data_IF_675459281611
#
_entry.id   IF_675459281611
#
_cell.length_a   1.000
_cell.length_b   1.000
_cell.length_c   1.000
_cell.angle_alpha   90.00
_cell.angle_beta   90.00
_cell.angle_gamma   90.00
#
_symmetry.space_group_name_H-M   'P 1'
#
loop_
_entity.id
_entity.type
_entity.pdbx_description
1 polymer ?
#
# COMPACT_ATOMS: atom_id res chain seq x y z
N UNK A 1 34.43 4.66 -12.19
CA UNK A 1 33.40 5.17 -12.27
C UNK A 1 32.68 4.37 -13.06
N UNK A 2 31.12 3.43 -11.74
CA UNK A 2 30.10 2.87 -12.13
C UNK A 2 28.94 3.77 -12.56
N UNK A 3 28.38 4.21 -13.73
CA UNK A 3 27.83 4.70 -14.84
C UNK A 3 26.31 4.83 -13.74
N UNK A 4 25.70 5.90 -12.98
CA UNK A 4 24.60 5.55 -12.20
C UNK A 4 23.74 5.69 -13.56
N UNK A 5 23.15 4.27 -13.84
CA UNK A 5 22.01 4.33 -14.59
C UNK A 5 20.86 5.36 -13.92
N UNK A 6 20.42 6.26 -14.48
CA UNK A 6 19.20 7.13 -13.82
C UNK A 6 18.45 6.20 -13.95
N UNK A 7 17.75 5.91 -13.12
CA UNK A 7 16.65 5.11 -13.29
C UNK A 7 15.81 5.96 -13.57
N UNK A 8 15.08 5.99 -14.79
CA UNK A 8 14.01 6.84 -15.67
C UNK A 8 12.85 6.85 -15.85
N UNK A 9 12.76 5.67 -14.29
CA UNK A 9 11.28 5.36 -13.68
C UNK A 9 10.31 6.83 -12.88
N UNK A 10 8.82 6.99 -13.25
CA UNK A 10 8.27 8.35 -12.61
C UNK A 10 8.76 7.43 -10.66
N UNK A 11 9.09 9.06 -10.21
CA UNK A 11 9.69 9.03 -8.72
C UNK A 11 8.22 7.96 -7.78
N UNK A 12 7.21 8.30 -7.87
CA UNK A 12 6.21 7.71 -7.24
C UNK A 12 6.35 6.01 -7.71
N UNK A 13 6.93 5.70 -8.43
CA UNK A 13 6.76 4.18 -9.17
C UNK A 13 8.60 3.87 -8.23
N UNK A 14 9.19 4.43 -8.14
CA UNK A 14 10.54 4.33 -7.49
C UNK A 14 10.45 4.45 -5.72
N UNK A 15 9.38 4.87 -5.39
CA UNK A 15 9.31 5.08 -4.28
C UNK A 15 8.65 3.93 -3.26
N UNK A 16 7.25 3.86 -3.88
CA UNK A 16 6.37 2.58 -3.42
C UNK A 16 7.37 0.91 -3.92
N UNK A 17 8.30 1.04 -5.27
CA UNK A 17 9.23 -0.14 -5.48
C UNK A 17 10.07 -0.73 -3.81
N UNK A 18 10.03 1.13 -2.69
CA UNK A 18 11.33 0.69 -2.22
C UNK A 18 10.38 0.62 -1.30
N UNK A 19 9.36 1.18 -0.58
CA UNK A 19 8.63 0.57 0.36
C UNK A 19 7.76 -0.70 0.39
N UNK A 20 8.18 -1.69 -0.77
CA UNK A 20 7.78 -3.03 -1.00
C UNK A 20 8.86 -3.64 -1.03
N UNK A 21 9.74 -3.25 -0.87
CA UNK A 21 11.22 -4.24 -0.61
C UNK A 21 11.47 -3.83 0.99
N UNK A 22 11.10 -2.85 1.74
CA UNK A 22 11.49 -2.51 3.12
C UNK A 22 10.60 -3.19 4.13
N UNK A 23 9.23 -3.62 3.01
CA UNK A 23 8.08 -4.31 4.40
C UNK A 23 8.40 -5.91 4.12
N UNK A 24 8.92 -6.26 2.62
CA UNK A 24 9.61 -7.74 3.10
C UNK A 24 10.64 -8.03 3.51
N UNK A 25 11.60 -6.49 3.87
CA UNK A 25 12.75 -6.97 4.95
C UNK A 25 12.06 -6.90 6.20
N UNK A 26 11.78 -5.62 6.55
CA UNK A 26 11.09 -5.55 8.10
C UNK A 26 10.24 -7.31 8.11
N UNK A 27 9.86 -7.75 7.19
CA UNK A 27 8.90 -9.36 7.77
C UNK A 27 10.32 -10.54 7.59
N UNK A 28 10.99 -10.58 7.12
CA UNK A 28 12.61 -11.36 7.22
C UNK A 28 13.04 -11.25 8.54
N UNK A 29 13.24 -9.88 8.64
CA UNK A 29 13.84 -9.10 10.08
C UNK A 29 12.57 -10.05 11.32
N UNK A 30 12.00 -9.89 11.23
CA UNK A 30 10.56 -10.23 12.53
C UNK A 30 10.47 -11.36 12.08
N UNK A 31 10.63 -12.45 11.59
CA UNK A 31 10.93 -13.71 11.51
C UNK A 31 12.05 -14.04 11.95
N UNK A 32 13.50 -13.41 11.78
CA UNK A 32 14.46 -14.17 12.93
C UNK A 32 14.65 -13.44 13.97
N UNK A 33 13.83 -12.22 14.87
CA UNK A 33 13.96 -11.87 15.69
C UNK A 33 13.56 -12.51 17.23
N UNK A 34 13.67 -12.54 18.11
CA UNK A 34 12.96 -12.88 19.29
C UNK A 34 11.76 -12.52 19.58
N UNK A 35 10.40 -12.81 19.72
CA UNK A 35 9.38 -11.86 20.13
C UNK A 35 9.32 -10.87 21.15
N UNK A 36 9.14 -9.85 20.86
CA UNK A 36 8.97 -8.51 21.89
C UNK A 36 7.54 -8.28 21.53
N UNK A 37 6.86 -7.77 22.77
CA UNK A 37 5.93 -6.43 22.39
C UNK A 37 6.01 -5.41 21.67
N UNK A 38 7.46 -4.57 22.29
CA UNK A 38 7.66 -3.65 21.84
C UNK A 38 7.28 -3.65 20.06
N UNK A 39 8.22 -4.77 19.22
CA UNK A 39 7.98 -4.61 18.08
C UNK A 39 6.43 -5.13 17.35
N UNK A 40 6.02 -5.57 18.09
CA UNK A 40 4.53 -6.05 18.09
C UNK A 40 3.81 -4.70 17.84
N UNK A 41 4.09 -3.81 18.73
CA UNK A 41 3.27 -2.71 18.62
C UNK A 41 3.50 -1.64 17.88
N UNK A 42 4.65 -1.38 17.41
CA UNK A 42 5.86 -0.52 16.80
C UNK A 42 5.28 -0.60 15.24
N UNK A 43 5.42 -2.23 15.01
CA UNK A 43 5.31 -2.48 13.10
C UNK A 43 3.96 -2.11 13.04
N UNK A 44 2.80 -2.81 14.20
CA UNK A 44 1.65 -1.96 14.21
C UNK A 44 1.39 -0.92 13.31
N UNK A 45 2.02 -0.16 14.21
CA UNK A 45 2.06 1.67 13.90
C UNK A 45 2.23 1.81 12.46
N UNK A 46 3.61 1.50 11.96
CA UNK A 46 3.63 1.38 10.91
C UNK A 46 2.84 0.92 9.52
N UNK A 47 2.02 -0.36 9.92
CA UNK A 47 1.21 -0.65 9.16
C UNK A 47 0.06 0.03 9.12
N UNK A 48 -0.82 0.45 10.13
CA UNK A 48 -1.61 1.46 10.35
C UNK A 48 -1.62 3.06 8.54
N UNK A 49 -0.08 3.22 9.52
CA UNK A 49 0.31 4.88 8.52
C UNK A 49 0.34 3.89 6.80
N UNK A 50 1.07 2.99 6.51
CA UNK A 50 0.92 2.04 5.49
C UNK A 50 -0.12 2.45 5.15
N UNK A 51 -1.63 1.78 5.47
CA UNK A 51 -2.73 1.71 4.68
C UNK A 51 -3.11 2.77 4.04
N UNK A 52 -2.96 3.51 5.58
CA UNK A 52 -3.64 5.12 5.47
C UNK A 52 -3.07 5.73 3.84
N UNK A 53 -1.36 5.46 4.09
CA UNK A 53 -1.00 6.31 2.43
C UNK A 53 -1.49 5.09 1.29
N UNK A 54 -1.93 4.09 1.45
CA UNK A 54 -2.16 3.35 0.06
C UNK A 54 -3.69 3.59 0.01
N UNK A 55 -4.46 3.73 0.99
CA UNK A 55 -5.94 4.23 1.07
C UNK A 55 -6.02 5.60 -0.16
N UNK A 56 -5.08 7.11 0.38
CA UNK A 56 -5.16 7.43 -0.20
C UNK A 56 -4.27 7.75 -1.75
N UNK A 57 -3.50 6.86 -1.72
CA UNK A 57 -2.62 6.90 -3.60
C UNK A 57 -4.22 6.18 -4.03
N UNK A 58 -4.89 5.38 -3.65
CA UNK A 58 -6.15 4.83 -4.69
C UNK A 58 -6.98 5.79 -4.86
N UNK A 59 -7.43 6.90 -3.95
CA UNK A 59 -7.76 7.95 -4.06
C UNK A 59 -7.55 8.72 -4.98
N UNK A 60 -6.45 9.38 -5.11
CA UNK A 60 -5.82 9.72 -5.78
C UNK A 60 -5.72 8.96 -7.43
N UNK A 61 -5.55 7.91 -7.70
CA UNK A 61 -5.65 7.07 -8.47
C UNK A 61 -7.05 7.17 -9.68
N UNK A 62 -7.49 6.50 -8.41
CA UNK A 62 -9.65 6.65 -8.97
C UNK A 62 -9.41 8.31 -9.98
N UNK A 63 -9.34 9.42 -9.16
CA UNK A 63 -9.31 11.17 -10.14
C UNK A 63 -8.75 10.71 -11.48
N UNK A 64 -7.68 9.79 -11.21
CA UNK A 64 -6.79 10.20 -12.30
C UNK A 64 -7.18 9.44 -13.54
N UNK A 65 -7.52 8.34 -13.16
CA UNK A 65 -8.14 7.20 -14.37
C UNK A 65 -9.74 7.81 -15.02
N UNK A 66 -10.19 9.05 -13.85
CA UNK A 66 -11.58 9.01 -14.20
C UNK A 66 -11.81 10.15 -15.68
N UNK A 67 -10.71 10.76 -15.15
CA UNK A 67 -10.15 11.92 -16.12
C UNK A 67 -9.10 11.44 -17.74
N UNK A 68 -8.85 10.06 -17.47
CA UNK A 68 -7.93 9.78 -18.50
C UNK A 68 -7.99 9.90 -19.70
N UNK A 69 -9.07 8.94 -20.11
CA UNK A 69 -9.95 9.21 -21.06
C UNK A 69 -10.10 10.50 -22.04
N UNK A 70 -10.31 11.52 -21.07
CA UNK A 70 -10.63 13.05 -21.31
C UNK A 70 -9.77 13.14 -22.64
N UNK A 71 -9.66 14.11 -23.92
CA UNK A 71 -9.17 14.23 -25.41
C UNK A 71 -8.00 13.19 -25.30
N UNK A 72 -8.12 12.11 -25.20
CA UNK A 72 -7.28 10.93 -25.52
C UNK A 72 -8.29 9.73 -26.58
N UNK A 73 -7.50 9.34 -27.71
CA UNK A 73 -7.65 8.35 -28.42
C UNK A 73 -7.47 6.91 -27.56
N UNK A 74 -8.31 6.32 -27.14
CA UNK A 74 -7.67 4.88 -26.54
C UNK A 74 -7.70 3.59 -27.15
N UNK A 75 -6.80 2.60 -26.77
CA UNK A 75 -6.95 1.34 -27.91
C UNK A 75 -6.68 0.75 -26.88
N UNK A 76 -7.39 -0.67 -26.74
CA UNK A 76 -7.26 -1.96 -26.09
C UNK A 76 -5.99 -2.61 -26.62
N UNK A 77 -5.15 -3.28 -26.03
CA UNK A 77 -4.60 -4.69 -26.52
C UNK A 77 -4.95 -5.95 -26.59
N UNK A 78 -6.25 -6.18 -25.96
CA UNK A 78 -7.47 -7.37 -26.21
C UNK A 78 -8.60 -7.19 -26.99
N UNK A 79 -8.60 -7.95 -28.06
CA UNK A 79 -9.97 -8.00 -29.01
C UNK A 79 -11.21 -7.58 -27.96
N UNK A 80 -11.60 -6.79 -28.75
CA UNK A 80 -13.73 -6.64 -28.55
C UNK A 80 -13.82 -6.60 -27.09
N UNK A 81 -12.92 -5.57 -26.37
CA UNK A 81 -13.18 -4.91 -25.03
C UNK A 81 -13.11 -3.16 -25.75
N UNK A 82 -14.07 -2.36 -24.92
CA UNK A 82 -14.20 -1.04 -24.75
C UNK A 82 -13.12 -0.73 -24.12
N UNK A 83 -11.87 0.35 -24.14
CA UNK A 83 -11.29 0.89 -23.33
C UNK A 83 -11.83 1.89 -22.67
N UNK A 84 -12.91 2.79 -22.68
CA UNK A 84 -13.79 3.23 -21.91
C UNK A 84 -14.34 2.80 -20.91
N UNK A 85 -15.04 1.73 -21.25
CA UNK A 85 -15.30 0.70 -20.37
C UNK A 85 -14.25 0.03 -19.29
N UNK A 86 -13.15 -0.24 -19.62
CA UNK A 86 -12.11 -0.95 -19.04
C UNK A 86 -11.81 0.33 -17.74
N UNK A 87 -12.01 1.55 -18.50
CA UNK A 87 -11.71 2.83 -17.56
C UNK A 87 -12.59 2.99 -15.88
N UNK A 88 -13.79 2.86 -16.56
CA UNK A 88 -14.73 2.65 -15.93
C UNK A 88 -14.80 1.69 -14.53
N UNK A 89 -14.52 0.27 -15.24
CA UNK A 89 -14.12 -0.68 -14.40
C UNK A 89 -12.92 -0.50 -13.30
N UNK A 90 -12.13 0.04 -13.47
CA UNK A 90 -10.69 0.79 -13.11
C UNK A 90 -11.05 1.52 -12.08
N UNK A 91 -12.19 2.26 -12.28
CA UNK A 91 -12.28 3.47 -11.27
C UNK A 91 -13.24 2.41 -10.57
N UNK A 92 -14.36 1.73 -10.13
CA UNK A 92 -14.78 1.02 -9.99
C UNK A 92 -13.89 0.61 -8.79
N UNK A 93 -12.93 -0.38 -9.31
CA UNK A 93 -11.87 -1.31 -8.38
C UNK A 93 -10.78 -0.32 -7.54
N UNK A 94 -10.76 0.72 -8.25
CA UNK A 94 -10.11 1.85 -7.31
C UNK A 94 -10.64 2.03 -5.73
N UNK A 95 -11.87 2.44 -6.11
CA UNK A 95 -12.82 3.01 -4.97
C UNK A 95 -13.34 1.39 -4.27
N UNK A 96 -13.13 0.50 -4.62
CA UNK A 96 -13.30 -0.78 -3.82
C UNK A 96 -11.60 -0.57 -2.50
N UNK A 97 -10.60 -1.07 -3.74
CA UNK A 97 -9.47 -1.14 -3.11
C UNK A 97 -9.75 -0.08 -1.71
N UNK A 98 -9.71 1.14 -1.84
CA UNK A 98 -10.08 2.39 -1.42
C UNK A 98 -10.39 1.63 0.78
N UNK A 99 -11.80 1.17 -0.02
CA UNK A 99 -12.59 1.37 1.32
C UNK A 99 -12.58 -0.07 1.63
N UNK A 100 -11.87 -1.19 1.13
CA UNK A 100 -11.30 -2.19 1.90
C UNK A 100 -9.88 -2.14 2.53
N UNK A 101 -8.92 -1.21 2.27
CA UNK A 101 -7.92 -0.61 2.99
C UNK A 101 -8.23 -0.02 4.06
N UNK A 102 -9.53 1.09 4.13
CA UNK A 102 -9.73 1.59 5.14
C UNK A 102 -10.74 1.22 6.54
N UNK A 103 -10.69 -0.76 5.69
CA UNK A 103 -11.61 -1.58 7.05
C UNK A 103 -10.35 -2.02 7.36
N UNK A 104 -9.03 -2.16 6.96
CA UNK A 104 -8.09 -2.59 6.79
C UNK A 104 -7.45 -1.94 8.11
N UNK A 105 -7.41 -0.69 7.83
CA UNK A 105 -6.62 0.06 8.53
C UNK A 105 -7.62 0.15 10.07
N UNK A 106 -8.87 0.17 10.13
CA UNK A 106 -9.63 -0.10 11.31
C UNK A 106 -9.65 -1.31 12.21
N UNK A 107 -9.18 -2.38 11.14
CA UNK A 107 -8.63 -3.96 11.93
C UNK A 107 -7.50 -3.64 12.50
N UNK A 108 -6.21 -2.83 12.52
CA UNK A 108 -5.03 -2.91 11.99
C UNK A 108 -4.80 -2.33 13.67
N UNK A 109 -6.05 -1.04 13.71
CA UNK A 109 -5.79 0.28 14.95
C UNK A 109 -6.29 -0.84 16.08
N UNK A 110 -7.56 -1.28 15.74
CA UNK A 110 -8.31 -2.43 17.10
C UNK A 110 -6.96 -3.44 17.18
N UNK A 111 -6.21 -3.96 16.39
CA UNK A 111 -5.12 -5.25 16.88
C UNK A 111 -3.79 -4.44 17.80
N UNK A 112 -3.68 -3.11 17.32
CA UNK A 112 -3.27 -2.10 18.08
C UNK A 112 -3.13 -1.72 19.59
N UNK A 113 -4.39 -1.87 19.77
CA UNK A 113 -4.90 -1.62 21.00
C UNK A 113 -5.27 -2.32 21.80
N UNK A 114 -4.93 -3.95 21.51
CA UNK A 114 -5.79 -5.23 21.56
C UNK A 114 -3.84 -5.23 22.44
N UNK A 115 -2.82 -5.14 21.91
CA UNK A 115 -1.29 -5.20 21.98
C UNK A 115 -1.18 -4.56 23.20
N UNK A 116 -1.05 -2.87 22.91
CA UNK A 116 -0.84 -2.30 23.79
C UNK A 116 -0.83 -2.22 24.70
N UNK A 117 -1.92 -3.12 25.51
CA UNK A 117 -2.14 -3.07 26.72
C UNK A 117 -1.44 -4.63 27.08
N UNK A 118 -0.57 -5.18 26.87
CA UNK A 118 -0.01 -6.03 27.17
C UNK A 118 1.29 -5.73 27.94
N UNK A 119 1.47 -5.98 29.01
CA UNK A 119 2.78 -5.74 29.90
C UNK A 119 3.68 -7.07 29.74
N UNK A 120 4.95 -7.30 29.74
CA UNK A 120 5.76 -8.20 30.47
C UNK A 120 6.27 -8.04 32.01
N UNK A 121 5.79 -8.54 32.80
CA UNK A 121 6.13 -8.73 34.01
C UNK A 121 7.72 -9.50 34.50
N UNK A 122 8.55 -8.59 34.64
CA UNK A 122 9.92 -9.48 35.09
C UNK A 122 9.39 -10.50 36.49
N UNK A 123 10.27 -11.49 36.00
CA UNK A 123 10.30 -12.37 37.26
C UNK A 123 11.43 -11.83 38.33
N UNK A 124 11.02 -11.38 39.22
CA UNK A 124 11.79 -10.77 40.05
C UNK A 124 12.31 -12.05 40.57
#
# INVERSE_FOLDING_TARGET
MTSLHNDERPVAIIRATAAADAWRSATLSQRAATPDHSDFYNLTGEVVDTLQALSHLFAVLRIQIAGYGDRRTLRDDEPGHDPAERLIMACGLAGLLQRDLDVAEQAAQRFWSEIGHIAVEDPS
#
